data_IF_105787395368
#
_entry.id   IF_105787395368
#
_cell.length_a   1.000
_cell.length_b   1.000
_cell.length_c   1.000
_cell.angle_alpha   90.00
_cell.angle_beta   90.00
_cell.angle_gamma   90.00
#
_symmetry.space_group_name_H-M   'P 1'
#
loop_
_entity.id
_entity.type
_entity.pdbx_description
1 polymer ?
#
# COMPACT_ATOMS: atom_id res chain seq x y z
N UNK A 1 -26.00 36.78 -26.68
CA UNK A 1 -25.64 35.29 -25.45
C UNK A 1 -24.23 35.00 -25.63
N UNK A 2 -23.27 35.10 -24.17
CA UNK A 2 -22.34 35.11 -23.61
C UNK A 2 -21.69 33.69 -23.63
N UNK A 3 -20.64 33.65 -24.57
CA UNK A 3 -19.68 32.21 -24.75
C UNK A 3 -19.26 32.25 -23.53
N UNK A 4 -19.53 31.35 -23.11
CA UNK A 4 -18.63 30.63 -21.44
C UNK A 4 -17.68 30.39 -22.00
N UNK A 5 -15.94 30.93 -21.35
CA UNK A 5 -14.84 30.67 -21.62
C UNK A 5 -14.34 29.56 -20.81
N UNK A 6 -13.85 28.94 -20.73
CA UNK A 6 -13.65 27.64 -20.45
C UNK A 6 -12.54 28.10 -19.77
N UNK A 7 -11.86 27.80 -18.45
CA UNK A 7 -10.96 27.50 -17.82
C UNK A 7 -10.14 26.49 -18.15
N UNK A 8 -9.06 26.66 -18.98
CA UNK A 8 -7.96 25.26 -18.77
C UNK A 8 -7.12 25.11 -17.95
N UNK A 9 -7.88 24.18 -17.15
CA UNK A 9 -7.47 23.56 -16.00
C UNK A 9 -5.68 23.15 -16.46
N UNK A 10 -4.98 23.89 -15.46
CA UNK A 10 -3.57 23.84 -15.07
C UNK A 10 -3.23 21.99 -14.88
N UNK A 11 -3.21 21.77 -15.79
CA UNK A 11 -2.31 20.20 -16.02
C UNK A 11 -1.06 19.81 -15.11
N UNK A 12 -1.55 19.78 -13.61
CA UNK A 12 -0.16 19.59 -13.15
C UNK A 12 0.68 18.44 -13.11
N UNK A 13 2.03 18.31 -13.25
CA UNK A 13 3.38 18.38 -13.64
C UNK A 13 2.72 16.35 -13.03
N UNK A 14 2.89 15.08 -13.77
CA UNK A 14 2.43 14.25 -13.81
C UNK A 14 4.12 13.51 -13.51
N UNK A 15 3.38 13.26 -11.63
CA UNK A 15 4.60 12.83 -11.39
C UNK A 15 4.35 10.94 -12.23
N UNK A 16 5.55 10.87 -13.44
CA UNK A 16 5.56 9.94 -13.91
C UNK A 16 6.38 8.86 -13.00
N UNK A 17 5.62 7.80 -12.02
CA UNK A 17 6.33 7.18 -11.21
C UNK A 17 6.52 5.90 -12.08
N UNK A 18 7.68 5.13 -12.75
CA UNK A 18 7.67 4.30 -13.10
C UNK A 18 7.06 2.98 -12.29
N UNK A 19 6.46 1.86 -12.33
CA UNK A 19 5.83 0.98 -11.49
C UNK A 19 6.38 -0.45 -11.58
N UNK A 20 7.37 -1.17 -11.09
CA UNK A 20 7.54 -2.53 -11.04
C UNK A 20 6.53 -3.35 -10.99
N UNK A 21 5.78 -3.59 -11.89
CA UNK A 21 4.91 -4.51 -12.07
C UNK A 21 4.73 -6.16 -11.73
N UNK A 22 6.18 -6.40 -12.36
CA UNK A 22 6.78 -7.95 -12.65
C UNK A 22 5.81 -8.50 -13.54
N UNK A 23 4.95 -7.62 -14.37
CA UNK A 23 4.13 -8.63 -15.40
C UNK A 23 4.64 -8.50 -17.15
N UNK A 24 6.16 -7.78 -17.63
CA UNK A 24 6.61 -7.57 -18.49
C UNK A 24 5.91 -6.39 -19.01
N UNK A 25 6.16 -6.33 -20.51
CA UNK A 25 5.30 -5.22 -21.56
C UNK A 25 4.02 -5.64 -21.69
N UNK A 26 2.70 -4.94 -20.77
CA UNK A 26 1.60 -4.79 -20.69
C UNK A 26 1.05 -4.33 -22.10
N UNK A 27 0.97 -5.43 -23.32
CA UNK A 27 0.15 -5.00 -24.48
C UNK A 27 -1.55 -5.06 -24.59
N UNK A 28 -2.23 -5.37 -23.86
CA UNK A 28 -3.85 -5.76 -23.70
C UNK A 28 -4.07 -4.06 -22.56
N UNK A 29 -4.22 -4.78 -21.00
CA UNK A 29 -5.02 -3.50 -20.52
C UNK A 29 -3.94 -3.00 -19.44
N UNK A 30 -3.55 -2.20 -19.02
CA UNK A 30 -2.65 -1.79 -18.16
C UNK A 30 -3.49 -1.72 -16.84
N UNK A 31 -4.63 -1.83 -16.44
CA UNK A 31 -5.15 -1.55 -14.95
C UNK A 31 -5.49 -3.18 -14.51
N UNK A 32 -5.78 -3.96 -15.71
CA UNK A 32 -5.99 -5.54 -15.10
C UNK A 32 -4.75 -6.13 -14.75
N UNK A 33 -2.94 -5.99 -15.77
CA UNK A 33 -2.02 -6.15 -15.32
C UNK A 33 -1.69 -5.80 -13.99
N UNK A 34 -2.18 -4.62 -13.45
CA UNK A 34 -2.15 -3.63 -12.21
C UNK A 34 -2.98 -4.69 -11.56
N UNK A 35 -3.65 -4.75 -10.80
CA UNK A 35 -4.52 -5.21 -10.31
C UNK A 35 -4.37 -6.25 -9.90
N UNK A 36 -3.87 -7.38 -10.84
CA UNK A 36 -3.26 -8.42 -10.48
C UNK A 36 -2.02 -8.76 -10.25
N UNK A 37 -1.00 -7.99 -9.87
CA UNK A 37 0.03 -7.47 -9.65
C UNK A 37 0.40 -8.15 -8.65
N UNK A 38 1.56 -8.60 -7.54
CA UNK A 38 1.73 -8.75 -6.29
C UNK A 38 1.37 -7.29 -5.30
N UNK A 39 1.77 -6.12 -5.75
CA UNK A 39 1.19 -4.72 -5.74
C UNK A 39 -0.13 -4.67 -4.80
N UNK A 40 -1.02 -5.50 -5.50
CA UNK A 40 -2.26 -5.50 -5.33
C UNK A 40 -3.16 -6.57 -4.53
N UNK A 41 -2.25 -7.12 -4.20
CA UNK A 41 -2.76 -8.79 -3.51
C UNK A 41 -3.68 -8.38 -1.43
N UNK A 42 -4.30 -9.44 -1.27
CA UNK A 42 -4.77 -9.04 -0.05
C UNK A 42 -3.77 -9.30 0.70
N UNK A 43 -3.71 -8.40 1.82
CA UNK A 43 -3.23 -8.10 2.85
C UNK A 43 -3.74 -9.03 4.13
N UNK A 44 -3.09 -9.76 4.50
CA UNK A 44 -4.11 -10.99 5.91
C UNK A 44 -3.33 -10.22 7.44
N UNK A 45 -3.64 -9.75 8.22
CA UNK A 45 -2.73 -9.33 9.45
C UNK A 45 -3.22 -10.92 10.12
N UNK A 46 -1.83 -10.86 11.18
CA UNK A 46 -1.54 -11.60 12.50
C UNK A 46 -2.77 -11.44 13.58
N UNK A 47 -3.54 -12.05 13.51
CA UNK A 47 -4.69 -12.42 14.82
C UNK A 47 -3.68 -12.12 16.46
N UNK A 48 -3.97 -11.76 17.35
CA UNK A 48 -3.68 -11.21 18.35
C UNK A 48 -4.18 -12.50 19.21
N UNK A 49 -5.03 -12.91 19.13
CA UNK A 49 -5.64 -14.58 19.78
C UNK A 49 -6.23 -15.04 19.15
N UNK A 50 -5.91 -16.32 19.41
CA UNK A 50 -6.63 -17.70 18.84
C UNK A 50 -5.52 -18.72 17.80
N UNK A 51 -6.57 -19.08 16.68
CA UNK A 51 -5.49 -19.55 15.94
C UNK A 51 -4.50 -18.73 14.96
N UNK A 52 -3.27 -19.18 15.11
CA UNK A 52 -2.46 -18.21 14.10
C UNK A 52 -1.78 -17.36 14.96
N UNK A 53 -2.14 -16.88 16.21
CA UNK A 53 -1.70 -15.86 16.98
C UNK A 53 -0.28 -16.36 17.75
N UNK A 54 0.00 -17.68 18.22
CA UNK A 54 0.84 -18.08 18.34
C UNK A 54 2.70 -17.37 18.27
N UNK A 55 3.16 -16.79 18.98
CA UNK A 55 4.53 -15.76 18.76
C UNK A 55 5.65 -16.44 19.42
N UNK A 56 6.72 -17.66 19.03
CA UNK A 56 7.58 -17.85 19.93
C UNK A 56 8.36 -17.08 20.66
N UNK A 57 8.74 -15.83 20.05
CA UNK A 57 9.00 -14.52 20.56
C UNK A 57 8.13 -13.21 20.87
N UNK A 58 8.06 -12.77 21.99
CA UNK A 58 7.33 -12.15 22.30
C UNK A 58 7.86 -10.20 21.80
N UNK A 59 7.23 -9.35 21.62
CA UNK A 59 8.09 -7.97 21.31
C UNK A 59 8.87 -7.68 22.24
N UNK A 60 8.61 -7.84 23.67
CA UNK A 60 9.37 -7.31 24.54
C UNK A 60 9.49 -8.11 25.11
N UNK A 61 10.49 -9.66 25.28
CA UNK A 61 10.92 -10.66 26.01
C UNK A 61 11.99 -10.38 26.95
N UNK A 62 12.13 -10.34 27.67
CA UNK A 62 12.81 -9.70 28.89
C UNK A 62 13.00 -8.34 29.51
N UNK A 63 12.36 -7.68 28.97
CA UNK A 63 11.86 -5.88 29.32
C UNK A 63 10.94 -6.03 30.06
N UNK A 64 10.99 -5.53 31.06
CA UNK A 64 10.08 -5.20 32.13
C UNK A 64 9.15 -3.96 31.19
N UNK A 65 8.33 -3.54 31.76
CA UNK A 65 7.38 -2.81 30.56
C UNK A 65 7.56 -1.31 31.55
N UNK A 66 7.99 -1.53 32.35
CA UNK A 66 8.36 -0.41 33.78
C UNK A 66 9.42 -0.21 33.71
N UNK A 67 10.33 0.87 33.39
CA UNK A 67 11.35 1.01 34.31
C UNK A 67 11.09 1.13 35.89
N UNK A 68 11.50 0.55 37.05
CA UNK A 68 11.30 1.37 38.16
C UNK A 68 12.60 2.11 38.56
N UNK A 69 12.35 3.18 37.94
CA UNK A 69 13.17 4.23 38.68
C UNK A 69 12.37 4.94 39.91
N UNK A 70 12.81 4.68 40.88
CA UNK A 70 12.68 4.82 42.28
C UNK A 70 13.00 6.23 42.50
#
# INVERSE_FOLDING_TARGET
MPKHKRHKGNQGSSLQATLEVGRGEIQDNALKAVVTSPLFKVRVEKAKKGKGSFCRKMKHKGKEPYSKAA
#
